data_IF_039721982104
#
_entry.id   IF_039721982104
#
_cell.length_a   1.000
_cell.length_b   1.000
_cell.length_c   1.000
_cell.angle_alpha   90.00
_cell.angle_beta   90.00
_cell.angle_gamma   90.00
#
_symmetry.space_group_name_H-M   'P 1'
#
loop_
_entity.id
_entity.type
_entity.pdbx_description
1 polymer ?
#
# COMPACT_ATOMS: atom_id res chain seq x y z
N UNK A 1 -22.59 17.60 1.67
CA UNK A 1 -22.75 16.47 2.75
C UNK A 1 -20.81 16.09 3.08
N UNK A 2 -20.67 15.69 4.23
CA UNK A 2 -19.50 15.22 4.54
C UNK A 2 -19.67 13.78 4.78
N UNK A 3 -19.09 12.55 3.88
CA UNK A 3 -18.44 11.28 4.31
C UNK A 3 -18.31 11.11 5.52
N UNK A 4 -18.76 10.91 6.98
CA UNK A 4 -18.23 10.05 7.77
C UNK A 4 -17.34 9.29 8.69
N UNK A 5 -17.58 8.21 7.02
CA UNK A 5 -16.58 6.76 7.75
C UNK A 5 -15.88 7.06 6.84
N UNK A 6 -15.24 8.30 5.86
CA UNK A 6 -14.08 8.03 5.31
C UNK A 6 -12.57 9.06 6.29
N UNK A 7 -11.74 8.17 5.83
CA UNK A 7 -10.47 8.20 6.60
C UNK A 7 -9.42 8.60 6.09
N UNK A 8 -8.50 9.65 6.06
CA UNK A 8 -7.62 9.87 4.88
C UNK A 8 -6.13 10.09 6.02
N UNK A 9 -5.44 8.98 5.45
CA UNK A 9 -4.42 8.89 6.17
C UNK A 9 -3.18 8.54 5.65
N UNK A 10 -1.75 8.86 6.13
CA UNK A 10 -0.52 9.41 5.57
C UNK A 10 0.46 7.96 6.87
N UNK A 11 1.08 7.15 5.53
CA UNK A 11 1.78 6.38 6.40
C UNK A 11 3.46 6.52 6.30
N UNK A 12 4.09 7.16 7.47
CA UNK A 12 5.51 7.45 7.29
C UNK A 12 6.27 6.99 8.07
N UNK A 13 7.57 6.76 7.41
CA UNK A 13 8.31 5.57 8.41
C UNK A 13 9.88 6.00 7.76
N UNK A 14 11.45 5.71 8.06
CA UNK A 14 12.69 5.43 7.84
C UNK A 14 12.86 4.62 6.75
N UNK A 15 13.71 4.26 6.00
CA UNK A 15 14.56 3.74 5.12
C UNK A 15 14.16 2.22 5.89
N UNK A 16 14.11 1.20 4.86
CA UNK A 16 13.98 -0.26 5.54
C UNK A 16 12.88 -0.71 6.27
N UNK A 17 12.18 0.30 6.83
CA UNK A 17 11.18 -0.03 8.23
C UNK A 17 9.66 -0.40 7.24
N UNK A 18 9.86 -1.13 5.79
CA UNK A 18 8.78 -1.81 5.87
C UNK A 18 7.49 -1.19 5.39
N UNK A 19 7.69 0.13 5.27
CA UNK A 19 6.35 0.82 4.66
C UNK A 19 5.41 0.23 3.59
N UNK A 20 6.18 0.01 2.47
CA UNK A 20 5.80 -0.81 1.25
C UNK A 20 5.16 -2.03 1.65
N UNK A 21 5.61 -2.65 2.72
CA UNK A 21 4.43 -4.33 3.02
C UNK A 21 3.44 -3.74 3.76
N UNK A 22 4.06 -2.86 4.53
CA UNK A 22 2.40 -2.33 5.99
C UNK A 22 1.75 -2.03 4.81
N UNK A 23 1.49 -1.00 3.33
CA UNK A 23 0.82 -0.50 2.80
C UNK A 23 -0.18 -1.84 1.77
N UNK A 24 0.71 -2.49 1.19
CA UNK A 24 0.38 -3.89 0.50
C UNK A 24 -0.80 -5.18 1.50
N UNK A 25 -0.10 -5.37 3.00
CA UNK A 25 -1.02 -5.90 3.85
C UNK A 25 -2.45 -5.32 4.47
N UNK A 26 -2.26 -4.03 4.19
CA UNK A 26 -3.76 -3.01 4.45
C UNK A 26 -4.78 -3.22 3.60
N UNK A 27 -3.74 -3.32 2.59
CA UNK A 27 -4.67 -3.29 0.36
C UNK A 27 -5.04 -4.75 0.19
N UNK A 28 -4.69 -6.09 1.30
CA UNK A 28 -4.74 -7.00 0.80
C UNK A 28 -5.56 -7.53 1.89
N UNK A 29 -6.03 -7.00 3.03
CA UNK A 29 -7.13 -6.98 4.10
C UNK A 29 -7.84 -6.11 3.75
N UNK A 30 -8.61 -5.01 3.36
CA UNK A 30 -9.48 -4.54 2.55
C UNK A 30 -10.45 -4.70 1.72
N UNK A 31 -9.60 -5.98 1.01
CA UNK A 31 -10.19 -6.62 -0.19
C UNK A 31 -10.54 -5.57 -1.29
N UNK A 32 -9.23 -5.00 -1.56
CA UNK A 32 -9.06 -3.52 -2.62
C UNK A 32 -9.26 -4.90 -4.34
N UNK A 33 -8.38 -5.91 -3.42
CA UNK A 33 -8.15 -6.82 -4.53
C UNK A 33 -8.79 -7.91 -5.15
N UNK A 34 -9.16 -8.30 -6.23
CA UNK A 34 -9.94 -9.41 -6.62
C UNK A 34 -9.18 -10.81 -6.66
N UNK A 35 -9.90 -11.89 -6.04
CA UNK A 35 -9.01 -13.39 -6.25
C UNK A 35 -8.22 -13.65 -7.14
N UNK A 36 -8.97 -12.57 -8.32
CA UNK A 36 -7.72 -13.66 -9.36
C UNK A 36 -6.88 -12.15 -9.67
N UNK A 37 -6.70 -11.65 -9.60
CA UNK A 37 -5.84 -10.43 -10.01
C UNK A 37 -4.43 -10.20 -9.64
N UNK A 38 -3.98 -10.64 -10.24
CA UNK A 38 -1.88 -10.18 -9.95
C UNK A 38 -2.07 -9.40 -9.07
N UNK A 39 -1.56 -9.26 -8.10
CA UNK A 39 -1.42 -7.85 -7.09
C UNK A 39 0.55 -7.99 -7.28
N UNK A 40 1.27 -7.03 -7.34
CA UNK A 40 2.45 -7.06 -7.72
C UNK A 40 2.75 -6.79 -6.21
N UNK A 41 3.38 -7.19 -5.65
CA UNK A 41 4.07 -6.82 -4.06
C UNK A 41 4.44 -5.68 -4.09
N UNK A 42 4.25 -4.44 -4.38
CA UNK A 42 4.65 -3.25 -4.20
C UNK A 42 3.86 -2.37 -5.39
N UNK A 43 2.50 -2.32 -5.24
CA UNK A 43 1.50 -1.65 -5.17
C UNK A 43 1.77 -0.39 -6.13
N UNK A 44 2.09 0.16 -4.94
CA UNK A 44 2.12 1.66 -4.99
C UNK A 44 3.89 2.27 -5.16
N UNK A 45 4.71 1.38 -5.54
CA UNK A 45 6.22 1.77 -5.68
C UNK A 45 5.68 2.23 -7.37
N UNK A 46 6.04 3.61 -7.65
CA UNK A 46 5.65 4.15 -9.35
C UNK A 46 7.30 4.04 -9.85
N UNK A 47 8.55 4.15 -9.03
CA UNK A 47 9.80 4.22 -9.44
C UNK A 47 10.52 3.35 -9.12
N UNK A 48 11.49 3.34 -10.15
CA UNK A 48 12.34 1.81 -9.95
C UNK A 48 13.21 1.42 -9.06
N UNK A 49 14.04 2.95 -8.23
CA UNK A 49 14.93 3.10 -7.06
C UNK A 49 14.06 2.42 -6.01
N UNK A 50 12.66 2.57 -6.06
CA UNK A 50 11.97 2.48 -4.49
C UNK A 50 11.77 0.49 -4.88
N UNK A 51 11.17 -0.02 -6.30
CA UNK A 51 11.10 -1.15 -6.64
C UNK A 51 12.65 -2.35 -6.42
N UNK A 52 13.90 -1.43 -6.48
CA UNK A 52 14.85 -2.02 -6.19
C UNK A 52 15.47 -2.02 -4.86
N UNK A 53 15.17 -0.99 -4.12
CA UNK A 53 15.74 -0.80 -2.57
C UNK A 53 14.48 -0.79 -1.43
N UNK A 54 13.22 -1.22 -1.77
CA UNK A 54 11.77 -1.73 -0.71
C UNK A 54 12.03 -2.74 -0.56
#
# INVERSE_FOLDING_TARGET
>A
MKNERLRNVAIIAHVDHGKTSCVNEMLKQGGVFRENQQVLDRVMDSNDLERERG
#
